data_IF_639710513235
#
_entry.id   IF_639710513235
#
_cell.length_a   1.000
_cell.length_b   1.000
_cell.length_c   1.000
_cell.angle_alpha   90.00
_cell.angle_beta   90.00
_cell.angle_gamma   90.00
#
_symmetry.space_group_name_H-M   'P 1'
#
loop_
_entity.id
_entity.type
_entity.pdbx_description
1 polymer ?
#
# COMPACT_ATOMS: atom_id res chain seq x y z
N UNK A 1 5.21 -6.12 2.06
CA UNK A 1 4.08 -6.98 2.19
C UNK A 1 2.93 -6.49 2.53
N UNK A 2 1.51 -6.61 1.36
CA UNK A 2 0.73 -6.35 1.95
C UNK A 2 -0.20 -7.29 2.35
N UNK A 3 -0.87 -6.90 3.77
CA UNK A 3 -2.05 -7.57 4.74
C UNK A 3 -3.07 -6.93 4.64
N UNK A 4 -4.00 -7.80 4.50
CA UNK A 4 -5.66 -7.17 4.42
C UNK A 4 -6.18 -7.86 5.39
N UNK A 5 -7.07 -7.15 6.46
CA UNK A 5 -7.98 -7.47 7.11
C UNK A 5 -9.62 -6.86 6.80
N UNK A 6 -10.57 -7.64 6.53
CA UNK A 6 -11.87 -7.50 6.12
C UNK A 6 -12.87 -7.55 7.65
N UNK A 7 -13.74 -6.12 7.72
CA UNK A 7 -13.69 -5.31 9.23
C UNK A 7 -15.12 -5.32 9.26
N UNK A 8 -15.94 -5.91 9.48
CA UNK A 8 -17.71 -5.26 9.59
C UNK A 8 -17.62 -3.89 10.91
N UNK A 9 -18.29 -2.83 10.41
CA UNK A 9 -18.50 -1.83 11.12
C UNK A 9 -19.47 -1.07 11.54
N UNK A 10 -19.86 -0.25 11.91
CA UNK A 10 -21.32 -0.08 12.22
C UNK A 10 -22.00 0.76 10.94
N UNK A 11 -21.07 1.28 9.78
CA UNK A 11 -21.25 1.97 8.57
C UNK A 11 -20.95 0.49 7.21
N UNK A 12 -20.88 -0.49 7.72
CA UNK A 12 -20.69 -1.64 6.77
C UNK A 12 -19.56 -1.95 7.19
N UNK A 13 -18.68 -2.72 6.10
CA UNK A 13 -17.50 -3.21 6.00
C UNK A 13 -16.14 -2.47 5.45
N UNK A 14 -14.83 -2.59 5.99
CA UNK A 14 -13.85 -1.48 5.21
C UNK A 14 -12.79 -2.71 5.31
N UNK A 15 -11.89 -2.34 4.49
CA UNK A 15 -10.73 -3.31 4.39
C UNK A 15 -10.02 -2.47 4.90
N UNK A 16 -9.20 -3.26 6.11
CA UNK A 16 -7.73 -2.20 6.96
C UNK A 16 -6.41 -3.04 6.30
N UNK A 17 -5.93 -2.40 5.60
CA UNK A 17 -4.63 -3.05 5.09
C UNK A 17 -3.26 -2.49 5.64
N UNK A 18 -2.65 -2.98 5.97
CA UNK A 18 -0.67 -3.17 5.95
C UNK A 18 -0.28 -3.33 5.66
N UNK A 19 0.41 -2.05 4.95
CA UNK A 19 1.90 -2.45 4.16
C UNK A 19 3.31 -2.14 5.23
N UNK A 20 3.98 -3.13 4.68
CA UNK A 20 5.11 -3.43 5.18
C UNK A 20 6.12 -3.46 4.86
N UNK A 21 7.40 -2.95 5.42
CA UNK A 21 8.50 -2.62 4.64
C UNK A 21 9.37 -3.29 5.08
N UNK A 22 10.66 -4.38 4.67
CA UNK A 22 11.12 -5.03 5.94
C UNK A 22 12.58 -4.19 6.27
N UNK A 23 13.10 -4.69 7.40
CA UNK A 23 14.13 -3.47 8.40
C UNK A 23 14.92 -3.61 7.36
N UNK A 24 15.70 -4.19 6.42
CA UNK A 24 17.02 -3.72 5.72
C UNK A 24 16.83 -2.83 4.56
N UNK A 25 15.30 -1.97 4.33
CA UNK A 25 14.93 -0.82 3.69
C UNK A 25 15.88 0.53 5.07
N UNK A 26 16.45 1.00 3.91
CA UNK A 26 16.91 2.19 5.02
C UNK A 26 16.52 3.28 4.01
N UNK A 27 15.89 4.08 4.90
CA UNK A 27 15.53 5.62 4.72
C UNK A 27 15.54 6.60 6.01
N UNK A 28 15.15 7.74 5.67
CA UNK A 28 14.82 8.32 6.83
C UNK A 28 13.37 8.86 7.27
N UNK A 29 12.68 9.03 5.72
CA UNK A 29 11.48 9.24 5.82
C UNK A 29 10.73 8.02 4.70
N UNK A 30 9.43 7.32 5.01
CA UNK A 30 8.91 6.72 3.93
C UNK A 30 7.39 7.61 4.00
N UNK A 31 6.84 7.58 2.61
CA UNK A 31 5.13 7.97 2.97
C UNK A 31 4.67 6.66 1.90
N UNK A 32 3.59 6.69 2.42
CA UNK A 32 2.58 6.08 1.38
C UNK A 32 1.45 7.37 0.31
N UNK A 33 1.69 7.19 -0.97
CA UNK A 33 0.92 7.98 -1.84
C UNK A 33 0.33 7.05 -2.58
N UNK A 34 -1.13 7.50 -2.79
CA UNK A 34 -2.19 6.78 -3.73
C UNK A 34 -3.50 7.49 -3.67
N UNK A 35 -4.44 6.81 -4.45
CA UNK A 35 -5.57 6.94 -4.91
C UNK A 35 -6.12 7.45 -3.00
N UNK A 36 -6.42 6.67 -2.40
CA UNK A 36 -6.89 6.88 -1.33
C UNK A 36 -6.36 8.22 -0.60
N UNK A 37 -4.74 8.67 -0.98
CA UNK A 37 -4.99 9.75 -0.24
C UNK A 37 -4.99 11.38 -1.58
N UNK A 38 -5.60 11.54 -2.10
CA UNK A 38 -5.47 12.08 -3.08
C UNK A 38 -3.85 12.59 -3.74
N UNK A 39 -3.11 11.34 -3.58
CA UNK A 39 -1.96 11.19 -4.58
C UNK A 39 -0.88 12.06 -3.19
N UNK A 40 -1.24 12.82 -2.19
CA UNK A 40 -0.64 13.30 -1.61
C UNK A 40 0.84 13.09 -1.03
N UNK A 41 1.69 13.48 -0.87
CA UNK A 41 3.12 12.57 -0.70
C UNK A 41 3.88 13.08 0.54
N UNK A 42 3.08 13.38 1.52
CA UNK A 42 3.57 13.78 2.96
C UNK A 42 2.43 13.48 4.06
N UNK A 43 1.30 13.10 3.52
CA UNK A 43 0.23 12.68 4.69
C UNK A 43 0.36 11.87 5.63
N UNK A 44 0.94 10.19 4.57
CA UNK A 44 0.82 9.21 5.07
C UNK A 44 2.37 8.39 5.51
N UNK A 45 2.45 9.21 6.67
CA UNK A 45 3.86 8.40 7.06
C UNK A 45 3.83 6.71 7.20
N UNK A 46 4.95 5.80 6.95
CA UNK A 46 5.56 5.10 7.91
C UNK A 46 6.24 5.00 8.68
N UNK A 47 6.34 4.40 10.19
CA UNK A 47 6.59 3.95 10.87
C UNK A 47 7.39 2.96 11.52
N UNK A 48 8.53 3.15 11.92
CA UNK A 48 9.01 1.58 12.69
C UNK A 48 8.20 1.34 13.64
N UNK A 49 8.08 -0.01 13.50
CA UNK A 49 7.64 -0.88 14.64
C UNK A 49 8.55 -1.77 15.49
N UNK A 50 8.28 -2.30 16.33
CA UNK A 50 9.53 -2.99 17.15
C UNK A 50 10.27 -3.66 16.62
N UNK A 51 10.14 -4.27 15.86
CA UNK A 51 10.80 -5.55 14.72
C UNK A 51 11.78 -4.15 13.98
N UNK A 52 11.59 -3.36 13.62
CA UNK A 52 12.89 -2.44 12.79
C UNK A 52 11.73 -2.22 11.62
N UNK A 53 11.07 -2.92 11.31
CA UNK A 53 9.90 -2.78 9.81
C UNK A 53 9.15 -1.40 9.70
N UNK A 54 9.21 -1.07 8.66
CA UNK A 54 8.60 0.34 8.21
C UNK A 54 7.32 -0.26 7.71
N UNK A 55 6.03 0.18 8.82
CA UNK A 55 4.72 -0.34 8.14
C UNK A 55 3.57 1.34 8.63
N UNK A 56 2.62 1.16 7.90
CA UNK A 56 1.48 1.84 7.68
C UNK A 56 0.22 1.01 7.80
N UNK A 57 -1.17 1.19 8.24
CA UNK A 57 -2.12 1.01 8.49
C UNK A 57 -3.08 1.84 8.00
N UNK A 58 -3.62 1.70 6.91
CA UNK A 58 -5.25 2.53 5.86
C UNK A 58 -6.37 1.67 6.34
N UNK A 59 -6.68 2.29 6.43
CA UNK A 59 -8.82 1.86 6.44
C UNK A 59 -9.12 2.19 4.82
N UNK A 60 -9.28 1.25 3.68
CA UNK A 60 -9.98 1.32 2.23
C UNK A 60 -11.74 0.72 2.72
N UNK A 61 -12.60 1.44 1.49
CA UNK A 61 -13.54 0.83 1.15
C UNK A 61 -13.10 -0.89 0.38
N UNK A 62 -14.46 -1.42 1.03
CA UNK A 62 -14.00 -3.02 -0.04
C UNK A 62 -14.41 -2.65 -1.49
N UNK A 63 -13.99 -3.90 -2.17
CA UNK A 63 -14.11 -3.87 -3.51
C UNK A 63 -13.85 -2.94 -4.17
N UNK A 64 -12.68 -2.21 -3.95
CA UNK A 64 -12.05 -1.27 -4.82
C UNK A 64 -10.51 -1.53 -5.34
N UNK A 65 -10.12 -0.86 -6.30
CA UNK A 65 -8.96 -1.25 -6.41
C UNK A 65 -8.14 0.82 -6.35
N UNK A 66 -7.32 0.48 -5.71
CA UNK A 66 -5.99 1.34 -5.69
C UNK A 66 -4.62 1.75 -6.39
N UNK A 67 -4.34 2.68 -6.93
CA UNK A 67 -3.20 2.55 -7.43
C UNK A 67 -2.82 3.70 -6.21
N UNK A 68 -1.22 2.74 -5.98
CA UNK A 68 -0.31 3.85 -4.47
C UNK A 68 1.19 4.00 -5.13
N UNK A 69 2.01 4.12 -4.71
CA UNK A 69 3.43 3.84 -4.86
C UNK A 69 4.42 4.45 -3.44
N UNK A 70 5.34 4.56 -3.18
CA UNK A 70 5.95 4.78 -1.89
C UNK A 70 6.98 5.69 -2.17
N UNK A 71 6.99 6.45 -1.28
CA UNK A 71 8.37 7.62 -1.61
C UNK A 71 8.98 7.87 -0.73
N UNK A 72 10.25 7.16 -0.57
CA UNK A 72 11.51 7.05 0.32
C UNK A 72 12.40 8.27 -0.13
N UNK A 73 12.64 8.61 0.90
CA UNK A 73 13.32 10.14 0.58
C UNK A 73 13.53 10.66 -0.14
N UNK A 74 12.51 11.10 -0.88
CA UNK A 74 12.29 12.08 -1.91
C UNK A 74 12.42 11.23 -3.35
N UNK A 75 12.28 9.96 -3.06
CA UNK A 75 12.76 9.52 -4.27
C UNK A 75 11.47 7.83 -4.38
N UNK A 76 11.02 7.73 -5.96
CA UNK A 76 9.88 6.87 -5.57
C UNK A 76 10.35 5.51 -5.71
N UNK A 77 9.54 4.55 -4.72
CA UNK A 77 10.38 3.10 -4.60
C UNK A 77 9.32 2.28 -5.25
N UNK A 78 10.17 0.98 -5.45
CA UNK A 78 9.27 0.07 -6.32
C UNK A 78 8.80 -1.01 -5.24
N UNK A 79 7.41 -2.21 -4.98
CA UNK A 79 7.22 -2.87 -4.54
C UNK A 79 6.81 -4.23 -5.08
N UNK A 80 7.44 -5.69 -5.12
CA UNK A 80 7.48 -6.46 -5.62
C UNK A 80 6.70 -7.21 -5.26
N UNK A 81 5.05 -6.77 -4.24
CA UNK A 81 4.69 -7.32 -3.93
C UNK A 81 3.13 -6.93 -3.75
N UNK A 82 2.91 -6.15 -4.37
CA UNK A 82 1.70 -5.28 -5.01
C UNK A 82 0.58 -6.31 -5.41
N UNK A 83 -0.34 -6.31 -5.65
CA UNK A 83 -1.52 -7.27 -6.18
C UNK A 83 -1.17 -6.72 -7.87
N UNK A 84 -1.17 -5.93 -8.60
CA UNK A 84 -0.49 -5.71 -9.91
C UNK A 84 -0.25 -4.46 -10.05
N UNK A 85 0.48 -3.92 -11.26
CA UNK A 85 1.06 -3.09 -12.09
C UNK A 85 0.10 -2.10 -12.78
N UNK A 86 0.32 -0.93 -12.80
CA UNK A 86 -0.40 -0.05 -13.68
C UNK A 86 0.50 0.72 -14.48
N UNK A 87 0.90 0.71 -15.72
CA UNK A 87 1.52 1.82 -16.39
C UNK A 87 1.04 3.32 -16.34
N UNK A 88 1.84 4.11 -16.06
CA UNK A 88 0.99 5.58 -15.96
C UNK A 88 1.73 6.64 -17.32
N UNK A 89 1.49 7.37 -17.39
CA UNK A 89 1.90 8.49 -18.68
C UNK A 89 3.36 8.49 -18.80
N UNK A 90 4.14 8.80 -17.55
CA UNK A 90 5.43 8.82 -17.23
C UNK A 90 6.65 8.06 -17.33
N UNK A 91 5.65 6.98 -17.86
CA UNK A 91 6.79 5.93 -18.39
C UNK A 91 7.31 4.46 -17.26
N UNK A 92 6.40 5.10 -15.92
CA UNK A 92 6.76 4.14 -14.54
C UNK A 92 5.70 3.30 -14.58
N UNK A 93 5.44 2.66 -13.65
CA UNK A 93 4.48 1.68 -12.53
C UNK A 93 4.06 2.40 -11.61
N UNK A 94 2.31 2.79 -11.69
CA UNK A 94 2.02 2.56 -10.61
C UNK A 94 1.70 1.11 -9.35
N UNK A 95 1.58 1.02 -8.37
CA UNK A 95 0.79 -0.59 -8.16
C UNK A 95 -0.45 -0.56 -7.76
N UNK A 96 -1.18 -1.80 -7.26
CA UNK A 96 -2.32 -1.91 -6.97
C UNK A 96 -2.65 -2.59 -5.86
N UNK A 97 -3.70 -1.91 -4.75
CA UNK A 97 -4.41 -2.67 -3.84
C UNK A 97 -5.19 -3.03 -4.11
N UNK A 98 -6.08 -4.18 -3.85
CA UNK A 98 -7.35 -4.74 -3.98
C UNK A 98 -8.28 -5.10 -2.84
N UNK A 99 -9.12 -4.72 -2.47
CA UNK A 99 -9.60 -4.66 -1.45
C UNK A 99 -11.31 -5.47 -1.76
N UNK A 100 -11.07 -6.06 -2.53
CA UNK A 100 -12.25 -7.54 -2.89
C UNK A 100 -11.46 -8.63 -1.89
N UNK A 101 -12.50 -9.09 -1.09
CA UNK A 101 -12.11 -9.95 -0.12
C UNK A 101 -12.05 -11.41 -1.30
N UNK A 102 -12.49 -11.34 -2.30
CA UNK A 102 -12.64 -12.80 -3.58
C UNK A 102 -11.57 -12.70 -4.22
N UNK A 103 -10.44 -11.80 -3.98
CA UNK A 103 -9.48 -11.27 -5.48
C UNK A 103 -8.31 -12.05 -4.77
N UNK A 104 -8.14 -12.73 -5.71
CA UNK A 104 -6.36 -14.09 -5.76
C UNK A 104 -5.47 -12.84 -6.64
N UNK A 105 -4.30 -12.75 -5.76
CA UNK A 105 -3.29 -12.81 -7.08
C UNK A 105 -2.91 -14.27 -8.13
N UNK A 106 -3.16 -13.70 -9.37
CA UNK A 106 -2.86 -14.71 -10.09
C UNK A 106 -1.19 -15.11 -10.03
N UNK A 107 -0.64 -15.79 -9.18
CA UNK A 107 0.85 -16.38 -9.70
C UNK A 107 0.39 -17.60 -9.95
N UNK A 108 1.56 -18.27 -10.11
CA UNK A 108 1.00 -19.46 -10.83
C UNK A 108 2.32 -20.11 -9.92
N UNK A 109 1.56 -20.01 -9.53
CA UNK A 109 2.25 -21.31 -8.21
C UNK A 109 1.73 -22.39 -8.43
#
# INVERSE_FOLDING_TARGET
MIHKSFIETERGPIARVTFTLPESTWADTIYLVGDFNGWNQTSHPFRLDREGNWTITVDLEVGRRYEFRYRRDGEWMNDSQADGYVSNPHGSDNFLVVTDPNFKRNHEG
#
